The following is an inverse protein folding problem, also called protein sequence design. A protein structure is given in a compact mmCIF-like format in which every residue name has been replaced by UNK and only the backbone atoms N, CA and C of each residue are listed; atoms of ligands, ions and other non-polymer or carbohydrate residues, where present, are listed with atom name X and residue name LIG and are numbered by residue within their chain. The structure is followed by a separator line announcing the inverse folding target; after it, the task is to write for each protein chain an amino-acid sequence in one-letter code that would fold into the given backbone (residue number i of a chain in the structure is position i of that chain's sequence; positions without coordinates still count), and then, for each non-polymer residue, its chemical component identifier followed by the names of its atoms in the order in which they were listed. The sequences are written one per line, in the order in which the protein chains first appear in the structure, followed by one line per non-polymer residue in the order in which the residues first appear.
data_IF_061118714470
#
_entry.id   IF_061118714470
#
_cell.length_a   1.000
_cell.length_b   1.000
_cell.length_c   1.000
_cell.angle_alpha   90.00
_cell.angle_beta   90.00
_cell.angle_gamma   90.00
#
_symmetry.space_group_name_H-M   'P 1'
#
loop_
_entity.id
_entity.type
_entity.pdbx_description
1 polymer ?
#
# COMPACT_ATOMS: atom_id res chain seq x y z
N UNK A 1 -34.62 -40.98 21.81
CA UNK A 1 -33.58 -41.21 21.24
C UNK A 1 -33.37 -40.29 19.87
N UNK A 2 -33.84 -39.25 20.12
CA UNK A 2 -33.81 -38.58 18.68
C UNK A 2 -33.26 -36.31 18.80
N UNK A 3 -32.67 -36.51 20.04
CA UNK A 3 -32.12 -35.53 20.31
C UNK A 3 -30.35 -35.04 19.96
N UNK A 4 -30.05 -36.49 20.05
CA UNK A 4 -28.46 -36.55 19.60
C UNK A 4 -28.41 -37.03 17.86
N UNK A 5 -29.34 -36.92 17.31
CA UNK A 5 -28.48 -36.94 15.73
C UNK A 5 -28.83 -35.54 15.09
N UNK A 6 -29.34 -34.69 15.49
CA UNK A 6 -29.35 -33.18 14.74
C UNK A 6 -27.61 -32.70 15.61
N UNK A 7 -27.28 -32.92 16.78
CA UNK A 7 -26.04 -32.56 16.82
C UNK A 7 -24.73 -32.88 16.06
N UNK A 8 -25.17 -33.74 15.03
CA UNK A 8 -24.35 -34.93 14.16
C UNK A 8 -23.82 -33.88 13.40
N UNK A 9 -24.34 -33.42 12.18
CA UNK A 9 -24.42 -32.30 11.29
C UNK A 9 -24.06 -30.71 11.34
N UNK A 10 -23.88 -30.27 12.27
CA UNK A 10 -22.77 -29.20 13.02
C UNK A 10 -21.77 -29.71 13.07
N UNK A 11 -21.15 -30.18 11.49
CA UNK A 11 -19.90 -30.62 11.21
C UNK A 11 -18.45 -29.51 12.29
N UNK A 12 -18.06 -29.58 12.90
CA UNK A 12 -16.66 -29.51 13.28
C UNK A 12 -15.89 -28.10 12.28
N UNK A 13 -16.24 -27.95 11.47
CA UNK A 13 -15.97 -26.44 11.25
C UNK A 13 -16.12 -25.41 12.12
N UNK A 14 -14.44 -25.12 12.76
CA UNK A 14 -14.07 -24.45 13.32
C UNK A 14 -14.84 -22.91 12.53
N UNK A 15 -15.36 -21.72 13.35
CA UNK A 15 -15.80 -20.67 13.16
C UNK A 15 -14.87 -19.77 11.36
N UNK A 16 -13.62 -20.36 11.41
CA UNK A 16 -12.58 -20.34 9.56
C UNK A 16 -13.58 -21.34 9.09
N UNK A 17 -13.98 -22.20 9.20
CA UNK A 17 -14.66 -23.32 8.21
C UNK A 17 -15.87 -22.32 7.43
N UNK A 18 -16.57 -21.59 8.14
CA UNK A 18 -18.25 -20.63 8.44
C UNK A 18 -17.63 -19.52 7.31
N UNK A 19 -16.52 -18.87 7.37
CA UNK A 19 -16.50 -17.64 7.02
C UNK A 19 -15.78 -17.97 5.52
N UNK A 20 -15.33 -19.03 5.57
CA UNK A 20 -14.53 -19.64 3.91
C UNK A 20 -15.61 -19.91 3.29
N UNK A 21 -16.55 -20.90 3.71
CA UNK A 21 -18.22 -20.77 2.63
C UNK A 21 -19.15 -20.26 2.39
N UNK A 22 -19.14 -18.75 3.64
CA UNK A 22 -19.37 -17.51 2.75
C UNK A 22 -18.92 -17.16 1.84
N UNK A 23 -17.68 -17.08 2.16
CA UNK A 23 -16.60 -16.33 0.73
C UNK A 23 -16.55 -16.69 -0.29
N UNK A 24 -17.07 -18.32 -0.60
CA UNK A 24 -17.05 -18.85 -1.52
C UNK A 24 -18.48 -18.89 -2.38
N UNK A 25 -19.74 -18.75 -1.16
CA UNK A 25 -20.61 -18.69 -1.80
C UNK A 25 -21.58 -17.11 -2.08
N UNK A 26 -20.46 -16.30 -1.76
CA UNK A 26 -20.60 -14.61 -2.15
C UNK A 26 -19.82 -14.61 -3.63
N UNK A 27 -18.65 -14.88 -3.77
CA UNK A 27 -18.08 -14.96 -4.64
C UNK A 27 -18.68 -15.74 -5.78
N UNK A 28 -19.42 -16.89 -5.94
CA UNK A 28 -20.61 -17.55 -6.84
C UNK A 28 -21.48 -16.74 -7.24
N UNK A 29 -22.01 -16.01 -6.57
CA UNK A 29 -23.23 -14.95 -6.45
C UNK A 29 -22.44 -14.09 -7.16
N UNK A 30 -21.67 -13.10 -6.95
CA UNK A 30 -20.75 -12.07 -7.76
C UNK A 30 -21.27 -12.38 -8.96
N UNK A 31 -20.31 -13.76 -9.32
CA UNK A 31 -19.91 -14.40 -10.40
C UNK A 31 -20.96 -14.68 -11.10
N UNK A 32 -22.33 -15.23 -10.56
CA UNK A 32 -23.66 -15.15 -11.67
C UNK A 32 -23.96 -13.49 -12.05
N UNK A 33 -23.89 -12.79 -10.98
CA UNK A 33 -24.86 -11.40 -11.15
C UNK A 33 -23.76 -10.80 -12.23
N UNK A 34 -22.59 -11.04 -12.43
CA UNK A 34 -22.26 -10.66 -13.57
C UNK A 34 -22.49 -11.00 -14.36
N UNK A 35 -22.23 -12.90 -14.61
CA UNK A 35 -22.85 -13.18 -15.74
C UNK A 35 -24.20 -12.69 -16.40
N UNK A 36 -25.24 -12.52 -15.59
CA UNK A 36 -26.70 -12.02 -15.91
C UNK A 36 -26.93 -10.86 -16.21
N UNK A 37 -25.57 -9.93 -16.13
CA UNK A 37 -25.82 -8.76 -16.43
C UNK A 37 -25.11 -8.59 -18.14
N UNK A 38 -24.01 -9.56 -18.16
CA UNK A 38 -23.30 -9.53 -19.44
C UNK A 38 -24.50 -10.03 -20.74
N UNK A 39 -25.14 -10.93 -19.97
CA UNK A 39 -26.24 -11.27 -20.94
C UNK A 39 -27.02 -10.45 -21.55
N UNK A 40 -28.11 -9.84 -20.37
CA UNK A 40 -28.83 -8.85 -20.38
C UNK A 40 -28.07 -7.28 -21.55
N UNK A 41 -26.91 -6.98 -21.14
CA UNK A 41 -26.07 -5.94 -22.59
C UNK A 41 -25.65 -6.76 -23.58
N UNK A 42 -26.13 -7.91 -23.75
CA UNK A 42 -26.00 -8.20 -25.84
C UNK A 42 -24.76 -8.87 -25.60
N UNK A 43 -23.80 -8.98 -24.71
CA UNK A 43 -22.29 -9.40 -25.16
C UNK A 43 -22.36 -10.85 -24.54
N UNK A 44 -23.57 -11.48 -24.76
CA UNK A 44 -23.68 -13.22 -24.57
C UNK A 44 -23.38 -13.56 -23.29
N UNK A 45 -23.53 -14.69 -23.13
CA UNK A 45 -23.47 -15.49 -21.90
C UNK A 45 -22.26 -15.97 -21.73
N UNK A 46 -21.57 -15.97 -20.22
CA UNK A 46 -20.09 -16.60 -20.13
C UNK A 46 -20.46 -18.03 -20.27
N UNK A 47 -19.93 -18.52 -21.24
CA UNK A 47 -19.43 -19.76 -21.19
C UNK A 47 -18.86 -20.60 -20.05
N UNK A 48 -18.41 -21.82 -20.05
CA UNK A 48 -18.20 -22.54 -18.53
C UNK A 48 -16.65 -21.61 -18.35
N UNK A 49 -16.02 -21.66 -19.34
CA UNK A 49 -14.28 -21.23 -19.09
C UNK A 49 -14.49 -19.91 -18.45
N UNK A 50 -15.53 -19.22 -19.21
CA UNK A 50 -15.73 -17.60 -18.79
C UNK A 50 -16.44 -17.58 -17.74
N UNK A 51 -17.44 -18.36 -17.03
CA UNK A 51 -17.63 -18.28 -15.89
C UNK A 51 -16.50 -18.68 -14.88
N UNK A 52 -15.84 -19.86 -15.16
CA UNK A 52 -14.59 -20.39 -13.85
C UNK A 52 -13.61 -18.98 -13.67
N UNK A 53 -13.16 -18.22 -15.41
CA UNK A 53 -12.46 -17.21 -14.82
C UNK A 53 -12.91 -16.12 -13.98
N UNK A 54 -14.03 -15.53 -14.29
CA UNK A 54 -14.56 -14.50 -13.53
C UNK A 54 -14.35 -15.12 -12.17
N UNK A 55 -14.79 -16.09 -11.72
CA UNK A 55 -15.34 -16.39 -10.48
C UNK A 55 -13.66 -16.30 -10.06
N UNK A 56 -13.00 -17.07 -10.53
CA UNK A 56 -11.16 -17.20 -10.27
C UNK A 56 -10.33 -15.97 -9.99
N UNK A 57 -10.69 -14.69 -11.04
CA UNK A 57 -10.65 -13.32 -10.61
C UNK A 57 -11.38 -12.67 -8.92
N UNK A 58 -12.61 -12.92 -9.22
CA UNK A 58 -13.07 -12.68 -7.83
C UNK A 58 -12.70 -13.03 -6.56
N UNK A 59 -12.14 -14.25 -6.72
CA UNK A 59 -12.08 -14.76 -5.50
C UNK A 59 -10.49 -14.54 -5.37
N UNK A 60 -9.63 -14.57 -5.70
CA UNK A 60 -8.32 -14.27 -5.59
C UNK A 60 -8.28 -12.70 -5.07
N UNK A 61 -9.04 -11.77 -5.54
CA UNK A 61 -8.98 -10.27 -5.25
C UNK A 61 -9.77 -10.35 -4.01
N UNK A 62 -10.95 -11.07 -3.60
CA UNK A 62 -11.70 -11.18 -2.26
C UNK A 62 -10.92 -11.86 -0.97
N UNK A 63 -9.84 -12.87 -1.56
CA UNK A 63 -8.71 -13.26 -0.47
C UNK A 63 -7.81 -12.39 -0.73
N UNK A 64 -6.94 -11.90 -1.41
CA UNK A 64 -6.05 -10.71 -1.22
C UNK A 64 -6.71 -9.50 -0.27
N UNK A 65 -7.87 -8.92 -0.68
CA UNK A 65 -7.95 -7.81 -0.12
C UNK A 65 -8.41 -8.05 1.29
N UNK A 66 -9.09 -9.40 2.05
CA UNK A 66 -8.98 -9.27 3.12
C UNK A 66 -7.73 -9.54 4.01
N UNK A 67 -7.18 -10.44 3.59
CA UNK A 67 -5.41 -11.26 3.67
C UNK A 67 -4.49 -9.81 4.39
N UNK A 68 -4.72 -8.98 3.40
CA UNK A 68 -3.90 -7.50 3.71
C UNK A 68 -4.39 -6.58 4.17
N UNK A 69 -5.67 -5.88 4.09
CA UNK A 69 -6.55 -5.53 5.34
C UNK A 69 -6.37 -6.19 6.75
N UNK A 70 -6.13 -7.19 7.23
CA UNK A 70 -6.22 -8.22 8.22
C UNK A 70 -5.06 -8.06 8.68
N UNK A 71 -3.92 -8.21 7.54
CA UNK A 71 -2.31 -8.03 8.15
C UNK A 71 -2.06 -6.34 8.43
N UNK A 72 -2.64 -5.49 7.69
CA UNK A 72 -2.08 -3.97 8.24
C UNK A 72 -2.94 -3.88 9.82
N UNK A 73 -4.48 -4.43 9.88
CA UNK A 73 -4.97 -4.02 11.25
C UNK A 73 -4.51 -4.71 12.59
N UNK A 74 -4.05 -6.15 12.06
CA UNK A 74 -3.45 -6.97 13.21
C UNK A 74 -1.95 -6.11 13.46
N UNK A 75 -1.38 -6.10 12.31
CA UNK A 75 0.17 -5.22 12.32
C UNK A 75 0.21 -3.73 13.29
N UNK A 76 -1.08 -2.65 13.38
CA UNK A 76 -1.56 -1.45 13.58
C UNK A 76 -1.87 -1.45 15.09
N UNK A 77 -2.56 -2.89 15.42
CA UNK A 77 -3.01 -3.38 16.61
C UNK A 77 -2.13 -3.57 17.56
N UNK A 78 -0.73 -4.20 17.15
CA UNK A 78 0.14 -4.60 17.70
C UNK A 78 1.11 -3.30 17.86
N UNK A 79 1.50 -2.47 16.54
CA UNK A 79 1.92 -1.38 17.28
C UNK A 79 1.68 -0.55 18.49
N UNK A 80 0.40 -0.33 17.79
CA UNK A 80 -0.70 0.84 18.91
C UNK A 80 -0.31 -0.01 20.79
N UNK A 81 -0.41 -1.52 20.34
CA UNK A 81 -0.67 -1.86 21.94
C UNK A 81 1.11 -1.65 22.59
N UNK A 82 1.78 -1.87 21.98
CA UNK A 82 3.32 -1.81 21.72
C UNK A 82 4.00 -0.02 22.57
N UNK A 83 2.96 0.81 21.79
CA UNK A 83 3.21 2.16 21.90
C UNK A 83 2.82 2.62 23.22
N UNK A 84 1.58 1.99 23.56
CA UNK A 84 1.14 2.23 24.90
C UNK A 84 1.47 2.08 25.92
N UNK A 85 2.39 0.75 25.90
CA UNK A 85 2.90 -0.08 26.63
C UNK A 85 4.55 0.42 26.98
N UNK A 86 5.21 0.90 25.88
CA UNK A 86 6.98 1.11 25.97
C UNK A 86 7.09 2.45 26.39
N UNK A 87 7.90 2.38 26.98
CA UNK A 87 8.67 3.88 27.10
C UNK A 87 9.64 4.72 26.11
N UNK A 88 10.23 5.22 26.28
CA UNK A 88 10.97 5.84 24.69
C UNK A 88 11.82 5.99 25.14
N UNK A 89 12.98 5.11 25.30
CA UNK A 89 14.54 5.20 25.28
C UNK A 89 15.19 5.83 24.69
N UNK A 90 16.48 6.51 25.34
CA UNK A 90 17.36 7.19 23.83
C UNK A 90 18.54 5.90 23.84
N UNK A 91 18.96 5.25 22.84
CA UNK A 91 19.97 3.95 23.00
C UNK A 91 21.20 4.55 22.50
N UNK A 92 22.20 4.15 22.57
CA UNK A 92 23.44 4.47 21.80
C UNK A 92 24.08 2.97 21.03
N UNK A 93 24.49 2.88 20.09
CA UNK A 93 24.72 1.70 18.99
C UNK A 93 26.43 1.13 20.13
N UNK A 94 26.17 -0.05 20.63
CA UNK A 94 27.37 -0.63 21.44
C UNK A 94 27.81 -1.62 20.50
N UNK A 95 27.17 -2.83 19.95
CA UNK A 95 27.89 -3.01 18.60
C UNK A 95 26.94 -3.73 17.37
N UNK A 96 27.82 -4.28 16.10
CA UNK A 96 27.21 -4.57 15.10
C UNK A 96 27.12 -5.80 15.04
N UNK A 97 25.82 -7.04 14.40
CA UNK A 97 26.44 -8.08 14.02
C UNK A 97 26.02 -7.91 12.16
N UNK A 98 27.05 -8.59 11.76
CA UNK A 98 27.13 -8.84 10.33
C UNK A 98 26.83 -10.35 9.81
N UNK A 99 25.27 -10.47 8.42
CA UNK A 99 25.53 -11.84 7.84
C UNK A 99 25.53 -11.20 6.08
N UNK A 100 25.99 -12.20 5.67
CA UNK A 100 25.77 -11.83 3.86
C UNK A 100 24.84 -12.86 3.25
N UNK A 101 23.85 -11.77 3.07
CA UNK A 101 23.12 -12.18 1.78
C UNK A 101 23.71 -12.25 0.76
N UNK A 102 23.58 -13.64 -0.12
CA UNK A 102 23.92 -13.69 -1.33
C UNK A 102 22.63 -13.75 -1.90
N UNK A 103 22.90 -12.78 -3.23
CA UNK A 103 21.71 -13.06 -4.56
C UNK A 103 22.30 -13.75 -5.38
N UNK A 104 21.39 -14.70 -5.39
CA UNK A 104 21.89 -15.70 -6.50
C UNK A 104 21.53 -15.50 -7.95
N UNK A 105 20.38 -14.41 -8.29
CA UNK A 105 20.21 -13.92 -9.85
C UNK A 105 21.41 -12.76 -10.37
N UNK A 106 21.54 -11.97 -9.28
CA UNK A 106 22.71 -10.91 -9.20
C UNK A 106 24.20 -11.05 -9.10
N UNK A 107 24.35 -12.23 -8.68
CA UNK A 107 25.99 -12.51 -8.37
C UNK A 107 26.50 -11.11 -7.69
N UNK A 108 25.68 -11.09 -6.54
CA UNK A 108 26.56 -10.19 -5.71
C UNK A 108 26.31 -10.66 -4.06
N UNK A 109 27.91 -10.12 -3.34
CA UNK A 109 27.46 -10.50 -2.07
C UNK A 109 27.19 -9.37 -1.12
N UNK A 110 26.02 -8.81 -0.60
CA UNK A 110 26.06 -7.40 0.05
C UNK A 110 26.30 -8.36 1.78
N UNK A 111 27.04 -7.54 2.44
CA UNK A 111 26.81 -7.71 3.75
C UNK A 111 25.75 -6.91 4.77
N UNK A 112 25.29 -7.25 5.12
CA UNK A 112 24.34 -6.81 5.82
C UNK A 112 24.41 -6.64 7.40
N UNK A 113 24.43 -5.14 7.59
CA UNK A 113 25.09 -5.16 9.37
C UNK A 113 23.03 -4.68 10.09
N UNK A 114 23.49 -5.32 11.27
CA UNK A 114 22.37 -5.19 12.32
C UNK A 114 22.91 -4.89 13.45
N UNK A 115 22.64 -3.50 13.46
CA UNK A 115 23.35 -2.55 15.02
C UNK A 115 22.06 -3.63 16.27
N UNK A 116 23.73 -3.34 16.94
CA UNK A 116 22.89 -3.94 18.32
C UNK A 116 22.91 -2.67 19.04
N UNK A 117 22.26 -2.27 20.51
CA UNK A 117 22.04 -0.86 20.85
C UNK A 117 21.61 -1.06 22.73
N UNK A 118 22.62 -0.36 23.22
CA UNK A 118 22.67 -0.46 24.59
C UNK A 118 21.54 0.63 24.97
N UNK A 119 20.57 0.51 26.14
CA UNK A 119 20.01 1.91 26.19
C UNK A 119 19.96 1.05 27.85
N UNK A 120 19.69 2.10 28.96
CA UNK A 120 19.88 2.81 30.25
C UNK A 120 18.48 2.47 30.65
N UNK A 121 17.67 1.67 31.73
CA UNK A 121 15.93 1.63 31.59
C UNK A 121 15.68 2.57 32.22
N UNK A 122 14.32 3.09 32.75
CA UNK A 122 14.16 3.73 34.15
C UNK A 122 14.18 3.40 35.09
N UNK A 123 14.43 2.37 36.20
CA UNK A 123 15.37 1.08 36.89
C UNK A 123 16.39 1.33 36.70
N UNK A 124 17.22 1.64 35.43
CA UNK A 124 18.79 1.70 35.92
C UNK A 124 19.39 0.72 35.52
N UNK A 125 18.71 -0.28 34.89
CA UNK A 125 19.37 -1.67 34.23
C UNK A 125 19.79 -1.47 33.14
N UNK A 126 20.92 -1.95 32.52
CA UNK A 126 22.19 -1.94 31.03
C UNK A 126 21.11 -2.90 30.44
N UNK A 127 20.61 -2.71 29.58
CA UNK A 127 19.73 -3.54 27.82
C UNK A 127 20.75 -3.16 26.94
N UNK A 128 21.02 -4.62 26.70
CA UNK A 128 21.44 -4.50 25.16
C UNK A 128 20.54 -5.32 24.53
N UNK A 129 20.06 -4.70 23.31
CA UNK A 129 19.26 -4.81 22.49
C UNK A 129 19.49 -4.90 20.88
N UNK A 130 19.40 -5.99 20.00
CA UNK A 130 19.35 -5.90 18.35
C UNK A 130 18.39 -5.25 17.85
N UNK A 131 18.63 -4.57 16.90
CA UNK A 131 17.82 -3.93 16.05
C UNK A 131 16.81 -4.94 14.68
N UNK A 132 15.80 -4.90 14.69
CA UNK A 132 15.03 -5.23 13.67
C UNK A 132 15.09 -4.88 12.31
N UNK A 133 15.76 -4.09 11.93
CA UNK A 133 16.45 -3.51 10.86
C UNK A 133 17.96 -4.07 10.74
N UNK A 134 18.28 -4.37 9.61
CA UNK A 134 19.60 -4.31 8.61
C UNK A 134 19.63 -3.42 7.63
N UNK A 135 21.10 -3.11 7.60
CA UNK A 135 21.39 -1.87 6.96
C UNK A 135 22.81 -2.51 5.92
N UNK A 136 22.85 -2.19 4.65
CA UNK A 136 24.39 -2.20 3.61
C UNK A 136 25.13 -1.19 4.27
N UNK A 137 24.67 -0.18 5.36
CA UNK A 137 25.61 0.86 5.94
C UNK A 137 26.18 -0.10 7.21
N UNK A 138 27.86 0.49 7.45
CA UNK A 138 28.12 -0.14 8.61
C UNK A 138 27.44 0.92 9.63
N UNK A 139 26.85 0.76 10.53
CA UNK A 139 26.49 1.31 11.78
C UNK A 139 27.71 2.34 12.73
N UNK A 140 28.15 3.65 13.10
CA UNK A 140 28.86 3.99 13.48
C UNK A 140 28.59 3.86 14.96
N UNK A 141 29.56 3.44 15.82
CA UNK A 141 29.49 2.80 17.52
C UNK A 141 29.05 4.49 17.83
N UNK A 142 28.30 4.21 18.86
CA UNK A 142 28.11 5.62 20.12
C UNK A 142 26.82 6.54 18.54
N UNK A 143 26.06 6.20 17.61
CA UNK A 143 25.10 6.80 17.11
C UNK A 143 23.32 6.53 18.32
N UNK A 144 23.58 7.72 18.36
CA UNK A 144 22.07 7.87 19.35
C UNK A 144 20.72 7.15 18.47
N UNK A 145 20.01 6.42 18.57
CA UNK A 145 19.42 5.84 18.10
C UNK A 145 17.98 5.87 19.14
N UNK A 146 17.23 6.47 18.83
CA UNK A 146 15.09 6.06 19.64
C UNK A 146 15.02 5.02 19.61
N UNK A 147 15.18 4.04 20.86
CA UNK A 147 13.90 2.70 20.86
C UNK A 147 12.92 2.86 21.53
N UNK A 148 11.83 2.10 21.08
CA UNK A 148 10.95 2.43 21.67
C UNK A 148 11.19 0.51 22.02
N UNK A 149 10.97 0.33 23.83
CA UNK A 149 11.48 -0.54 24.81
C UNK A 149 10.39 -0.57 25.48
N UNK A 150 9.48 -2.04 26.23
CA UNK A 150 8.60 -2.64 26.67
C UNK A 150 9.24 -3.18 27.39
N UNK A 151 9.74 -3.07 28.64
CA UNK A 151 10.44 -3.70 30.03
C UNK A 151 9.74 -5.27 30.57
N UNK A 152 8.14 -4.76 29.88
CA UNK A 152 7.68 -6.21 30.41
C UNK A 152 7.51 -7.09 29.44
N UNK A 153 7.77 -7.31 28.03
CA UNK A 153 7.64 -8.32 26.98
C UNK A 153 8.99 -8.19 26.36
N UNK A 154 9.78 -7.30 26.71
CA UNK A 154 11.25 -7.69 25.81
C UNK A 154 10.77 -7.10 24.50
N UNK A 155 9.92 -7.03 23.80
CA UNK A 155 9.67 -6.64 22.41
C UNK A 155 10.27 -5.32 22.49
N UNK A 156 11.17 -4.59 21.60
CA UNK A 156 11.75 -3.74 20.92
C UNK A 156 11.38 -3.16 19.40
N UNK A 157 10.87 -2.22 19.33
CA UNK A 157 10.33 -1.64 17.89
C UNK A 157 11.21 -0.52 17.51
N UNK A 158 11.83 -1.11 15.87
CA UNK A 158 12.80 0.11 15.51
C UNK A 158 11.98 0.51 14.50
N UNK A 159 11.84 1.67 13.93
CA UNK A 159 11.07 1.88 12.96
C UNK A 159 12.12 2.36 11.67
N UNK A 160 12.61 1.47 11.06
CA UNK A 160 13.52 1.65 9.95
C UNK A 160 13.33 1.90 8.63
N UNK A 161 13.40 2.61 7.54
CA UNK A 161 13.18 3.27 6.14
C UNK A 161 12.41 2.31 5.71
N UNK A 162 12.73 0.61 5.61
CA UNK A 162 12.19 -0.31 5.29
C UNK A 162 10.70 -0.80 5.85
N UNK A 163 10.66 -0.46 7.22
CA UNK A 163 9.32 -0.46 8.21
C UNK A 163 8.15 0.50 7.48
N UNK A 164 8.58 1.41 6.87
CA UNK A 164 7.59 2.83 6.17
C UNK A 164 7.77 2.38 5.14
N UNK A 165 8.99 1.85 4.02
CA UNK A 165 8.28 1.93 2.40
C UNK A 165 7.37 0.49 2.85
N UNK A 166 6.87 -0.69 3.19
CA UNK A 166 6.52 -1.29 3.32
C UNK A 166 5.23 -1.22 4.37
N UNK A 167 4.75 -0.33 4.99
CA UNK A 167 3.60 0.10 5.48
C UNK A 167 2.92 0.80 4.62
N UNK A 168 3.75 1.58 3.32
CA UNK A 168 3.31 2.51 2.72
C UNK A 168 2.93 2.06 1.06
N UNK A 169 3.66 1.10 0.98
CA UNK A 169 3.41 0.26 0.01
C UNK A 169 1.94 -0.57 0.16
N UNK A 170 1.82 -1.51 1.28
CA UNK A 170 1.05 -1.91 1.77
C UNK A 170 -0.40 -1.62 1.69
N UNK A 171 -0.34 -0.07 2.27
CA UNK A 171 -1.26 0.96 2.32
C UNK A 171 -2.30 1.48 0.86
N UNK A 172 -1.00 1.48 -0.06
CA UNK A 172 -1.35 1.84 -1.43
C UNK A 172 -1.74 0.61 -2.21
N UNK A 173 -1.48 -0.47 -1.78
CA UNK A 173 -2.40 -1.93 -2.38
C UNK A 173 -3.49 -2.11 -1.85
N UNK A 174 -3.49 -1.81 -0.73
CA UNK A 174 -5.22 -2.09 0.15
C UNK A 174 -5.95 -1.06 -0.87
N UNK A 175 -5.73 0.10 -0.84
CA UNK A 175 -6.20 1.25 -1.40
C UNK A 175 -6.98 0.86 -2.78
N UNK A 176 -5.85 0.07 -3.58
CA UNK A 176 -5.95 -0.26 -4.90
C UNK A 176 -6.98 -1.63 -4.86
N UNK A 177 -6.81 -2.47 -4.11
CA UNK A 177 -7.79 -3.64 -3.81
C UNK A 177 -9.10 -3.66 -3.51
N UNK A 178 -9.46 -2.72 -2.42
CA UNK A 178 -10.60 -1.94 -2.33
C UNK A 178 -11.41 -1.43 -3.52
N UNK A 179 -11.17 -0.42 -3.73
CA UNK A 179 -11.51 0.05 -5.15
C UNK A 179 -11.70 -1.36 -6.13
N UNK A 180 -10.65 -1.56 -6.56
CA UNK A 180 -11.18 -2.99 -7.26
C UNK A 180 -11.95 -3.54 -7.21
N UNK A 181 -12.28 -4.16 -5.91
CA UNK A 181 -13.09 -5.14 -4.78
C UNK A 181 -14.91 -4.17 -4.93
N UNK A 182 -14.61 -3.20 -4.77
CA UNK A 182 -15.56 -2.40 -5.09
C UNK A 182 -16.28 -2.08 -6.42
N UNK A 183 -15.30 -2.02 -7.52
CA UNK A 183 -15.87 -1.85 -8.58
C UNK A 183 -16.56 -3.21 -9.10
N UNK A 184 -16.16 -3.94 -8.83
CA UNK A 184 -16.61 -5.78 -8.98
C UNK A 184 -17.69 -5.36 -8.26
N UNK A 185 -17.84 -5.33 -7.03
CA UNK A 185 -19.31 -5.12 -6.33
C UNK A 185 -20.48 -4.60 -7.03
N UNK A 186 -19.94 -3.29 -7.48
CA UNK A 186 -20.97 -2.22 -8.09
C UNK A 186 -21.31 -3.10 -9.71
N UNK A 187 -20.40 -3.99 -10.28
CA UNK A 187 -20.47 -4.17 -11.31
C UNK A 187 -21.79 -5.71 -11.57
N UNK A 188 -21.28 -6.51 -10.10
CA UNK A 188 -21.94 -7.44 -9.96
C UNK A 188 -23.64 -6.37 -10.20
N UNK A 189 -23.80 -6.30 -8.48
CA UNK A 189 -25.01 -5.44 -8.56
C UNK A 189 -25.83 -4.47 -9.14
N UNK A 190 -25.59 -4.94 -10.34
CA UNK A 190 -25.74 -4.05 -12.00
C UNK A 190 -26.25 -2.56 -11.77
N UNK A 191 -25.18 -1.96 -11.05
CA UNK A 191 -25.06 -0.08 -11.06
C UNK A 191 -24.68 0.20 -12.45
N UNK A 192 -25.11 1.12 -12.74
CA UNK A 192 -24.18 2.42 -14.35
C UNK A 192 -22.85 2.34 -13.51
N UNK A 193 -21.51 1.83 -14.31
CA UNK A 193 -20.11 2.56 -14.41
C UNK A 193 -19.54 3.47 -14.32
N UNK A 194 -20.13 4.28 -15.17
CA UNK A 194 -20.09 5.74 -15.51
C UNK A 194 -19.28 6.56 -14.81
N UNK A 195 -20.03 6.45 -13.97
CA UNK A 195 -19.86 7.61 -12.48
C UNK A 195 -18.58 6.80 -11.89
N UNK A 196 -17.83 5.78 -11.54
CA UNK A 196 -17.02 4.92 -10.82
C UNK A 196 -16.06 4.79 -11.93
N UNK A 197 -15.81 4.84 -13.21
CA UNK A 197 -14.88 4.57 -14.20
C UNK A 197 -14.65 6.02 -14.14
N UNK A 198 -15.28 7.54 -14.10
CA UNK A 198 -15.31 8.85 -13.88
C UNK A 198 -14.19 8.81 -12.72
N UNK A 199 -14.81 8.25 -11.52
CA UNK A 199 -13.99 8.46 -9.88
C UNK A 199 -12.70 7.95 -10.49
N UNK A 200 -12.63 6.43 -10.59
CA UNK A 200 -11.23 5.57 -11.06
C UNK A 200 -10.33 6.27 -11.93
N UNK A 201 -10.64 6.73 -13.07
CA UNK A 201 -9.85 7.95 -14.11
C UNK A 201 -9.53 8.41 -13.26
N UNK A 202 -10.03 9.66 -12.63
CA UNK A 202 -10.19 11.31 -11.76
C UNK A 202 -9.01 10.82 -10.87
N UNK A 203 -9.15 9.44 -9.78
CA UNK A 203 -8.11 9.83 -8.58
C UNK A 203 -7.00 8.73 -8.92
N UNK A 204 -6.88 7.92 -10.03
CA UNK A 204 -5.70 7.19 -10.59
C UNK A 204 -4.97 8.46 -11.31
N UNK A 205 -5.39 9.21 -11.81
CA UNK A 205 -4.38 10.30 -13.03
C UNK A 205 -4.22 11.42 -12.15
N UNK A 206 -5.26 12.03 -11.24
CA UNK A 206 -5.29 13.35 -10.06
C UNK A 206 -4.30 12.94 -8.80
N UNK A 207 -4.33 11.80 -8.08
CA UNK A 207 -4.11 10.78 -7.42
C UNK A 207 -2.47 10.22 -7.04
N UNK A 208 -2.97 8.88 -7.86
CA UNK A 208 -1.92 8.13 -8.23
C UNK A 208 -0.70 8.77 -8.99
N UNK A 209 -0.70 9.51 -9.57
CA UNK A 209 0.27 9.61 -10.66
C UNK A 209 1.59 10.78 -10.00
N UNK A 210 0.83 12.14 -9.39
CA UNK A 210 1.23 12.94 -9.05
C UNK A 210 2.56 12.49 -7.38
N UNK A 211 1.35 10.99 -6.95
CA UNK A 211 2.30 10.40 -5.55
C UNK A 211 3.33 9.56 -6.31
N UNK A 212 3.18 8.91 -7.49
CA UNK A 212 4.60 7.99 -8.15
C UNK A 212 5.43 9.07 -8.23
N UNK A 213 5.19 10.49 -8.77
CA UNK A 213 6.66 11.33 -9.10
C UNK A 213 7.02 11.97 -7.56
N UNK A 214 6.40 11.64 -6.89
CA UNK A 214 6.99 12.68 -5.62
C UNK A 214 7.67 11.33 -4.83
N UNK A 215 7.11 10.29 -4.96
CA UNK A 215 7.80 9.08 -4.45
C UNK A 215 9.22 8.35 -4.98
N UNK A 216 9.16 8.57 -6.20
CA UNK A 216 10.76 8.86 -7.47
C UNK A 216 11.19 9.87 -7.04
N UNK A 217 11.27 11.13 -6.71
CA UNK A 217 11.80 12.26 -6.14
C UNK A 217 12.53 11.83 -4.94
N UNK A 218 11.62 11.59 -3.89
CA UNK A 218 11.96 11.40 -2.65
C UNK A 218 13.00 10.16 -2.61
N UNK A 219 13.17 9.19 -3.61
CA UNK A 219 14.17 8.35 -4.12
C UNK A 219 14.96 8.64 -4.92
N UNK A 220 15.09 9.94 -5.38
CA UNK A 220 16.68 10.48 -5.82
C UNK A 220 16.94 11.63 -4.63
N UNK A 221 16.38 12.02 -3.96
CA UNK A 221 16.92 12.65 -2.51
C UNK A 221 17.84 11.92 -1.84
N UNK A 222 17.03 10.70 -2.00
CA UNK A 222 17.13 10.05 -0.27
C UNK A 222 18.49 9.24 -1.12
N UNK A 223 19.05 8.50 -2.81
CA UNK A 223 20.07 8.26 -3.07
C UNK A 223 21.20 9.69 -2.96
N UNK A 224 21.06 10.78 -3.02
CA UNK A 224 21.85 11.83 -2.88
C UNK A 224 22.47 12.15 -1.61
N UNK A 225 21.53 11.91 -0.48
CA UNK A 225 21.86 11.77 0.94
C UNK A 225 22.54 10.85 1.28
N UNK A 226 22.30 9.68 1.11
CA UNK A 226 22.33 8.65 1.56
C UNK A 226 23.09 7.22 0.23
N UNK A 227 22.77 7.81 -0.70
CA UNK A 227 23.90 6.64 -1.62
C UNK A 227 25.86 6.43 -1.54
N UNK A 228 25.83 5.84 -1.92
CA UNK A 228 27.49 6.01 -1.96
C UNK A 228 28.13 7.24 -2.81
N UNK A 229 29.16 7.24 -2.20
CA UNK A 229 30.30 8.37 -2.65
C UNK A 229 30.39 8.17 -4.11
N UNK A 230 29.43 8.82 -5.01
CA UNK A 230 29.29 9.07 -6.44
C UNK A 230 30.35 10.31 -6.83
N UNK A 231 30.72 9.98 -8.00
CA UNK A 231 31.73 10.94 -8.83
C UNK A 231 31.18 12.28 -8.87
N UNK A 232 31.90 13.44 -8.66
CA UNK A 232 31.28 14.70 -9.00
C UNK A 232 30.10 15.06 -10.21
N UNK A 233 30.73 14.56 -11.24
CA UNK A 233 29.50 14.55 -12.24
C UNK A 233 28.23 13.66 -12.06
N UNK A 234 28.53 12.58 -11.42
CA UNK A 234 26.99 11.64 -10.94
C UNK A 234 26.18 12.73 -10.15
N UNK A 235 26.74 13.30 -9.12
CA UNK A 235 26.26 14.20 -7.83
C UNK A 235 25.51 15.53 -8.88
N UNK A 236 26.02 16.08 -9.85
CA UNK A 236 25.48 17.33 -10.37
C UNK A 236 24.64 16.81 -11.25
N UNK A 237 24.32 15.46 -12.35
CA UNK A 237 23.16 15.11 -12.82
C UNK A 237 22.35 14.62 -11.68
N UNK A 238 22.29 14.13 -10.92
CA UNK A 238 21.52 13.61 -10.03
C UNK A 238 20.53 15.34 -9.55
N UNK A 239 21.57 15.66 -8.91
CA UNK A 239 20.71 17.14 -8.54
C UNK A 239 19.87 18.19 -9.43
N UNK A 240 20.51 17.69 -10.60
CA UNK A 240 19.52 18.33 -12.16
C UNK A 240 18.48 18.16 -11.92
N UNK A 241 18.55 16.27 -11.76
CA UNK A 241 17.24 15.41 -12.48
C UNK A 241 16.23 15.55 -10.84
N UNK A 242 16.53 16.08 -9.84
CA UNK A 242 16.01 16.47 -8.83
C UNK A 242 14.99 17.58 -9.04
N UNK A 243 16.11 18.84 -9.55
CA UNK A 243 15.28 20.16 -9.10
C UNK A 243 14.28 20.08 -10.73
N UNK A 244 14.41 19.57 -11.76
CA UNK A 244 13.71 19.30 -12.31
C UNK A 244 12.34 18.73 -12.40
N UNK A 245 12.56 17.34 -11.69
CA UNK A 245 11.35 16.75 -11.29
C UNK A 245 10.71 16.99 -10.23
N UNK A 246 11.15 18.06 -9.34
CA UNK A 246 10.10 18.56 -8.18
C UNK A 246 9.73 19.89 -8.89
N UNK A 247 10.03 20.42 -10.04
CA UNK A 247 9.37 21.63 -10.72
C UNK A 247 8.29 21.01 -11.80
N UNK A 248 8.66 20.28 -11.56
CA UNK A 248 7.58 19.03 -13.10
C UNK A 248 6.54 18.87 -12.09
N UNK A 249 6.56 18.30 -10.81
CA UNK A 249 5.47 17.77 -9.75
C UNK A 249 4.74 19.16 -9.47
N UNK A 250 5.51 20.30 -9.60
CA UNK A 250 4.67 21.32 -8.59
C UNK A 250 3.87 21.99 -9.74
N UNK A 251 4.29 21.70 -11.16
CA UNK A 251 3.55 22.23 -12.08
C UNK A 251 2.45 21.03 -12.54
N UNK A 252 2.82 20.17 -12.33
CA UNK A 252 1.78 18.92 -12.53
C UNK A 252 0.11 19.11 -11.39
N UNK A 253 1.13 19.29 -10.18
CA UNK A 253 -0.50 19.63 -8.95
C UNK A 253 -0.85 20.67 -9.77
N UNK A 254 0.07 22.34 -10.17
CA UNK A 254 -0.57 23.65 -10.35
C UNK A 254 -1.77 23.43 -11.29
N UNK A 255 -1.37 22.71 -12.23
CA UNK A 255 -2.28 21.77 -13.51
C UNK A 255 -3.50 21.29 -13.29
N UNK A 256 -3.74 20.93 -11.85
CA UNK A 256 -4.30 19.88 -11.77
C UNK A 256 -5.78 20.45 -11.18
N UNK A 257 -5.26 21.46 -10.42
CA UNK A 257 -5.85 22.75 -9.18
C UNK A 257 -6.70 23.45 -10.25
N UNK A 258 -5.59 23.70 -11.44
CA UNK A 258 -6.14 25.17 -12.03
C UNK A 258 -7.56 24.35 -13.11
N UNK A 259 -7.14 23.65 -14.09
CA UNK A 259 -7.41 22.44 -15.35
C UNK A 259 -7.90 21.59 -15.09
N UNK A 260 -9.70 21.30 -15.50
CA UNK A 260 -10.02 20.27 -15.74
C UNK A 260 -9.57 19.72 -17.57
N UNK A 261 -9.14 18.56 -17.16
CA UNK A 261 -8.87 17.66 -18.37
C UNK A 261 -9.94 16.84 -19.01
N UNK A 262 -10.32 17.48 -20.16
CA UNK A 262 -11.22 17.33 -21.24
C UNK A 262 -10.67 16.43 -22.38
N UNK A 263 -10.69 14.85 -22.45
CA UNK A 263 -10.51 14.09 -23.41
C UNK A 263 -10.82 14.09 -24.73
N UNK A 264 -10.32 14.99 -25.78
CA UNK A 264 -10.99 15.12 -26.69
C UNK A 264 -10.24 14.17 -27.91
N UNK A 265 -10.88 13.44 -28.69
CA UNK A 265 -10.56 12.91 -29.91
C UNK A 265 -9.63 13.96 -30.82
N UNK A 266 -8.48 13.72 -30.91
CA UNK A 266 -7.73 14.47 -31.82
C UNK A 266 -7.31 13.65 -32.89
N UNK A 267 -7.71 12.71 -33.39
CA UNK A 267 -7.85 12.19 -34.33
C UNK A 267 -8.93 10.93 -34.70
N UNK A 268 -8.53 10.19 -36.05
CA UNK A 268 -9.26 8.78 -36.04
C UNK A 268 -9.18 7.80 -35.06
N UNK A 269 -7.94 7.41 -34.36
CA UNK A 269 -7.62 6.91 -33.32
C UNK A 269 -7.09 7.34 -32.15
N UNK A 270 -6.64 8.96 -32.30
CA UNK A 270 -5.90 9.43 -31.10
C UNK A 270 -6.59 9.82 -29.92
N UNK A 271 -6.42 10.18 -29.10
CA UNK A 271 -7.31 11.14 -27.50
C UNK A 271 -6.45 11.82 -27.12
N UNK A 272 -6.52 13.43 -27.25
CA UNK A 272 -5.54 14.02 -26.05
C UNK A 272 -6.31 15.02 -25.60
N UNK A 273 -5.91 15.43 -24.13
CA UNK A 273 -6.26 15.87 -23.15
C UNK A 273 -5.84 17.54 -23.82
N UNK A 274 -6.95 18.35 -23.81
CA UNK A 274 -7.54 19.40 -23.57
C UNK A 274 -7.63 20.34 -22.03
N UNK A 275 -6.70 21.19 -21.89
CA UNK A 275 -7.08 21.29 -20.53
C UNK A 275 -8.20 22.42 -20.72
N UNK A 276 -9.07 22.83 -19.84
CA UNK A 276 -9.85 23.77 -19.68
C UNK A 276 -10.26 24.06 -18.61
N UNK A 277 -10.01 25.45 -17.85
CA UNK A 277 -9.95 26.11 -16.87
C UNK A 277 -11.19 25.91 -15.48
N UNK A 278 -10.65 25.67 -14.70
CA UNK A 278 -12.29 25.21 -13.87
C UNK A 278 -13.30 26.14 -13.96
N UNK A 279 -14.34 26.44 -14.09
CA UNK A 279 -15.53 27.34 -14.01
C UNK A 279 -15.38 27.20 -12.34
N UNK A 280 -15.16 28.19 -11.92
CA UNK A 280 -15.59 29.14 -10.47
C UNK A 280 -17.14 29.01 -10.72
N UNK A 281 -17.19 27.80 -9.38
CA UNK A 281 -18.98 27.84 -9.23
C UNK A 281 -19.41 29.57 -8.60
N UNK A 282 -20.05 30.38 -9.29
CA UNK A 282 -20.47 31.14 -8.94
C UNK A 282 -22.04 30.76 -8.19
N UNK A 283 -21.64 30.99 -6.75
CA UNK A 283 -22.94 30.81 -5.36
C UNK A 283 -24.15 31.10 -6.39
N UNK A 284 -24.92 30.29 -6.36
CA UNK A 284 -26.63 30.68 -6.37
C UNK A 284 -26.98 31.26 -5.99
N UNK A 285 -26.30 31.79 -4.44
CA UNK A 285 -27.22 32.60 -3.65
C UNK A 285 -27.09 34.02 -3.94
N UNK A 286 -26.75 34.47 -5.19
CA UNK A 286 -26.65 36.33 -5.50
C UNK A 286 -27.81 36.52 -6.47
N UNK A 287 -28.42 35.30 -7.19
CA UNK A 287 -29.49 35.60 -8.28
C UNK A 287 -30.94 35.81 -8.05
N UNK A 288 -30.99 35.57 -6.15
CA UNK A 288 -32.04 36.11 -5.50
C UNK A 288 -32.35 37.32 -4.40
N UNK A 289 -32.26 38.30 -5.37
CA UNK A 289 -32.43 39.45 -4.68
C UNK A 289 -33.12 40.38 -5.96
#
# INVERSE_FOLDING_TARGET
MEITLLNGISLGLTTYGWSWFFAIAFSLYLTYSIGKRRAKTGKGNLGCLGFGYVFLVVIILMVMTISITLAMASSLRKTTKQLMDSERYMSQVVSYSSYESHDADAGTTTTMFTPTVEFFTTSGERVEHTLSYSSSHQPRIGDTVIVYYNAQTGDSMSFGFNTYALFFGALIMIIVLVFAFWGVLLYGLNYKMDYYLKIVKAVGVNFFVPLVMILFDALLIYAFFYGNEMPLFATGLLVFFIVILTLGIWGYIKMILTHDRVWVKTGPSSWGAKTVPKKKKESSWVKRN
#
